data_IF_259094320340
#
_entry.id   IF_259094320340
#
_cell.length_a   1.000
_cell.length_b   1.000
_cell.length_c   1.000
_cell.angle_alpha   90.00
_cell.angle_beta   90.00
_cell.angle_gamma   90.00
#
_symmetry.space_group_name_H-M   'P 1'
#
loop_
_entity.id
_entity.type
_entity.pdbx_description
1 polymer ?
#
# COMPACT_ATOMS: atom_id res chain seq x y z
N UNK A 1 3.50 31.58 73.60
CA UNK A 1 3.13 32.30 71.92
C UNK A 1 4.07 31.54 70.99
N UNK A 2 3.70 30.29 70.57
CA UNK A 2 3.10 30.06 69.25
C UNK A 2 4.19 30.54 67.90
N UNK A 3 5.05 29.87 67.08
CA UNK A 3 4.80 28.04 66.66
C UNK A 3 5.77 27.72 65.83
N UNK A 4 6.59 27.05 65.47
CA UNK A 4 6.76 25.92 64.45
C UNK A 4 7.84 26.38 63.82
N UNK A 5 9.32 26.24 63.50
CA UNK A 5 9.58 25.05 63.60
C UNK A 5 9.26 24.08 62.07
N UNK A 6 9.44 24.35 60.91
CA UNK A 6 9.16 23.69 59.56
C UNK A 6 10.22 24.04 58.87
N UNK A 7 11.53 23.22 59.03
CA UNK A 7 11.63 22.23 57.92
C UNK A 7 12.19 22.35 55.95
N UNK A 8 13.58 23.20 56.30
CA UNK A 8 14.16 23.12 54.85
C UNK A 8 14.45 21.52 54.14
N UNK A 9 13.16 21.08 53.21
CA UNK A 9 13.42 20.16 52.45
C UNK A 9 12.21 20.21 51.56
N UNK A 10 12.62 19.76 50.24
CA UNK A 10 11.44 19.67 48.94
C UNK A 10 11.17 20.59 48.34
N UNK A 11 11.48 20.84 46.98
CA UNK A 11 11.63 19.68 45.91
C UNK A 11 12.55 19.99 44.39
N UNK A 12 13.17 19.22 44.39
CA UNK A 12 14.25 19.55 43.33
C UNK A 12 12.77 18.49 42.02
N UNK A 13 12.60 20.16 41.81
CA UNK A 13 11.54 19.88 40.45
C UNK A 13 12.20 19.33 39.20
N UNK A 14 12.26 17.43 39.21
CA UNK A 14 12.83 17.62 37.54
C UNK A 14 11.62 18.06 36.95
N UNK A 15 12.53 18.63 35.55
CA UNK A 15 11.76 19.04 34.57
C UNK A 15 12.11 18.06 33.47
N UNK A 16 10.58 17.13 33.43
CA UNK A 16 10.19 15.94 32.55
C UNK A 16 10.14 16.38 31.31
N UNK A 17 11.19 15.93 30.46
CA UNK A 17 11.74 16.15 29.29
C UNK A 17 10.45 16.23 28.74
N UNK A 18 9.84 17.43 28.05
CA UNK A 18 8.57 17.11 26.98
C UNK A 18 9.21 16.68 25.76
N UNK A 19 8.89 15.32 25.57
CA UNK A 19 9.02 14.96 24.06
C UNK A 19 9.31 15.58 23.35
N UNK A 20 9.99 15.73 22.52
CA UNK A 20 10.67 16.57 21.43
C UNK A 20 9.68 16.18 20.19
N UNK A 21 8.54 17.32 20.32
CA UNK A 21 7.45 17.19 19.13
C UNK A 21 8.73 17.77 17.92
N UNK A 22 9.13 17.02 16.94
CA UNK A 22 10.31 17.23 16.15
C UNK A 22 9.58 18.72 16.01
N UNK A 23 10.68 19.42 15.29
CA UNK A 23 10.89 20.86 15.13
C UNK A 23 10.21 21.20 13.46
N UNK A 24 9.14 21.80 13.25
CA UNK A 24 9.22 22.04 11.84
C UNK A 24 10.07 21.89 10.59
N UNK A 25 11.29 22.36 10.82
CA UNK A 25 12.65 23.07 10.74
C UNK A 25 13.23 21.76 9.89
N UNK A 26 13.21 20.21 10.24
CA UNK A 26 13.71 18.86 9.88
C UNK A 26 13.86 18.45 8.42
N UNK A 27 12.67 19.05 7.41
CA UNK A 27 12.60 18.04 6.10
C UNK A 27 13.54 18.19 5.29
N UNK A 28 13.83 17.27 4.48
CA UNK A 28 15.40 17.99 3.49
C UNK A 28 14.84 18.62 2.85
N UNK A 29 13.36 18.63 2.41
CA UNK A 29 13.16 19.03 1.35
C UNK A 29 13.46 19.27 -0.47
N UNK A 30 14.18 17.49 -0.38
CA UNK A 30 14.80 17.58 -1.30
C UNK A 30 15.96 16.38 -0.86
N UNK A 31 17.49 15.91 -1.99
CA UNK A 31 18.57 15.27 -1.91
C UNK A 31 18.42 14.31 -2.48
N UNK A 32 19.82 13.46 -2.98
CA UNK A 32 19.81 12.37 -3.80
C UNK A 32 18.70 11.26 -3.29
N UNK A 33 19.01 11.14 -2.03
CA UNK A 33 17.92 9.95 -1.47
C UNK A 33 17.01 10.16 -1.34
N UNK A 34 16.14 11.61 -1.31
CA UNK A 34 14.52 11.63 -1.17
C UNK A 34 14.46 11.35 -2.92
N UNK A 35 14.77 11.81 -3.53
CA UNK A 35 14.05 11.92 -5.23
C UNK A 35 14.67 9.85 -5.15
N UNK A 36 15.29 9.59 -5.17
CA UNK A 36 15.43 7.79 -5.23
C UNK A 36 14.61 7.24 -4.75
N UNK A 37 13.87 7.54 -3.78
CA UNK A 37 12.77 7.17 -2.58
C UNK A 37 11.48 7.55 -3.43
N UNK A 38 11.37 8.95 -4.04
CA UNK A 38 10.43 9.27 -4.65
C UNK A 38 10.54 8.01 -6.12
N UNK A 39 11.37 7.58 -6.80
CA UNK A 39 11.37 6.96 -8.02
C UNK A 39 11.14 5.41 -7.32
N UNK A 40 11.99 4.96 -6.79
CA UNK A 40 11.48 3.77 -6.09
C UNK A 40 10.15 3.62 -5.60
N UNK A 41 9.32 4.71 -4.99
CA UNK A 41 8.10 4.15 -4.11
C UNK A 41 7.00 4.56 -5.88
N UNK A 42 7.71 5.63 -6.83
CA UNK A 42 6.67 5.59 -8.24
C UNK A 42 6.94 3.84 -8.75
N UNK A 43 7.75 3.22 -8.94
CA UNK A 43 8.09 1.82 -8.91
C UNK A 43 7.17 0.96 -8.05
N UNK A 44 6.80 1.38 -6.97
CA UNK A 44 5.94 0.55 -6.07
C UNK A 44 4.74 0.65 -6.54
N UNK A 45 4.36 1.73 -6.80
CA UNK A 45 2.81 2.12 -7.16
C UNK A 45 2.69 2.02 -8.95
N UNK A 46 3.45 2.04 -9.30
CA UNK A 46 3.32 0.94 -10.97
C UNK A 46 3.19 -0.55 -10.87
N UNK A 47 4.24 -0.92 -10.05
CA UNK A 47 3.36 -2.58 -9.80
C UNK A 47 2.44 -3.47 -9.00
N UNK A 48 1.79 -2.51 -8.08
CA UNK A 48 0.80 -2.30 -7.07
C UNK A 48 -0.71 -1.97 -7.79
N UNK A 49 -0.75 -0.76 -7.86
CA UNK A 49 -2.63 -0.17 -8.73
C UNK A 49 -2.13 -0.14 -10.52
N UNK A 50 -0.88 -0.24 -11.12
CA UNK A 50 -0.65 -0.72 -12.51
C UNK A 50 -0.95 -2.07 -12.49
N UNK A 51 -0.72 -3.13 -11.66
CA UNK A 51 -1.13 -4.08 -11.77
C UNK A 51 -3.36 -4.09 -11.26
N UNK A 52 -3.68 -4.00 -10.17
CA UNK A 52 -4.91 -3.78 -10.49
C UNK A 52 -5.43 -3.50 -11.74
N UNK A 53 -5.27 -2.34 -12.75
CA UNK A 53 -5.76 -1.87 -13.77
C UNK A 53 -6.12 -2.93 -14.57
N UNK A 54 -5.32 -4.08 -14.40
CA UNK A 54 -5.49 -5.62 -15.53
C UNK A 54 -6.94 -6.15 -15.48
N UNK A 55 -7.57 -5.97 -14.28
CA UNK A 55 -9.19 -7.04 -13.53
C UNK A 55 -9.73 -7.13 -14.79
N UNK A 56 -10.04 -6.07 -15.63
CA UNK A 56 -10.77 -6.39 -16.79
C UNK A 56 -10.13 -7.49 -17.76
N UNK A 57 -8.89 -7.38 -17.88
CA UNK A 57 -8.69 -8.26 -18.86
C UNK A 57 -8.67 -10.24 -18.32
N UNK A 58 -8.22 -10.08 -16.80
CA UNK A 58 -8.58 -11.10 -15.82
C UNK A 58 -9.98 -11.40 -16.04
N UNK A 59 -11.00 -10.77 -15.82
CA UNK A 59 -12.44 -10.79 -15.68
C UNK A 59 -12.82 -11.72 -17.40
N UNK A 60 -11.87 -11.32 -18.16
CA UNK A 60 -12.66 -11.55 -19.85
C UNK A 60 -11.87 -13.08 -19.70
N UNK A 61 -10.46 -13.10 -19.61
CA UNK A 61 -10.16 -14.44 -19.83
C UNK A 61 -10.34 -15.05 -19.07
N UNK A 62 -10.66 -15.48 -17.78
CA UNK A 62 -10.98 -16.18 -16.74
C UNK A 62 -12.57 -16.66 -17.21
N UNK A 63 -13.84 -16.02 -17.57
CA UNK A 63 -14.96 -16.31 -18.28
C UNK A 63 -14.29 -17.45 -19.77
N UNK A 64 -13.34 -16.93 -20.00
CA UNK A 64 -13.56 -17.30 -21.86
C UNK A 64 -12.45 -19.16 -21.58
N UNK A 65 -11.94 -18.93 -20.68
CA UNK A 65 -10.72 -20.06 -20.09
C UNK A 65 -11.33 -20.78 -19.01
N UNK A 66 -10.48 -20.56 -17.92
CA UNK A 66 -10.09 -21.58 -16.66
C UNK A 66 -11.53 -21.56 -15.96
N UNK A 67 -12.77 -20.52 -15.96
CA UNK A 67 -13.72 -20.54 -15.19
C UNK A 67 -15.01 -20.54 -16.19
N UNK A 68 -14.75 -20.80 -17.55
CA UNK A 68 -16.22 -20.20 -18.25
C UNK A 68 -17.70 -21.07 -17.72
N UNK A 69 -17.37 -22.34 -16.47
CA UNK A 69 -18.26 -22.73 -15.83
C UNK A 69 -19.16 -21.90 -14.67
N UNK A 70 -17.81 -20.96 -14.20
CA UNK A 70 -19.05 -20.17 -13.39
C UNK A 70 -19.09 -18.85 -14.02
N UNK A 71 -20.54 -18.40 -13.36
CA UNK A 71 -21.05 -16.44 -13.70
C UNK A 71 -20.09 -15.92 -13.51
N UNK A 72 -20.63 -14.61 -14.50
CA UNK A 72 -19.83 -13.54 -14.43
C UNK A 72 -19.75 -12.43 -13.07
N UNK A 73 -20.45 -13.01 -12.49
CA UNK A 73 -20.35 -12.04 -11.11
C UNK A 73 -19.65 -12.95 -10.14
N UNK A 74 -19.82 -14.45 -9.93
CA UNK A 74 -18.82 -15.10 -9.60
C UNK A 74 -17.03 -14.97 -9.42
N UNK A 75 -16.82 -14.57 -11.16
CA UNK A 75 -15.39 -14.40 -11.16
C UNK A 75 -15.38 -13.05 -10.76
N UNK A 76 -16.04 -11.82 -10.54
CA UNK A 76 -15.98 -11.12 -10.28
C UNK A 76 -14.99 -10.34 -8.53
N UNK A 77 -15.68 -11.52 -7.95
CA UNK A 77 -15.56 -11.72 -6.94
C UNK A 77 -13.79 -11.98 -6.79
N UNK A 78 -13.28 -12.05 -7.51
CA UNK A 78 -11.58 -12.17 -7.80
C UNK A 78 -10.53 -10.70 -7.42
N UNK A 79 -11.58 -9.87 -8.83
CA UNK A 79 -10.67 -8.74 -8.37
C UNK A 79 -11.10 -7.99 -6.84
N UNK A 80 -12.86 -7.70 -7.10
CA UNK A 80 -13.42 -7.42 -5.72
C UNK A 80 -12.40 -7.41 -4.47
N UNK A 81 -12.14 -8.84 -4.11
CA UNK A 81 -11.17 -9.31 -2.90
C UNK A 81 -9.56 -8.75 -3.33
N UNK A 82 -9.51 -8.52 -4.00
CA UNK A 82 -7.84 -8.04 -4.79
C UNK A 82 -7.85 -6.58 -4.27
N UNK A 83 -9.00 -5.81 -4.48
CA UNK A 83 -8.76 -4.62 -3.82
C UNK A 83 -8.91 -4.45 -2.51
N UNK A 84 -10.13 -5.30 -2.21
CA UNK A 84 -10.49 -5.26 -0.52
C UNK A 84 -9.29 -5.93 0.12
N UNK A 85 -8.61 -6.64 -0.03
CA UNK A 85 -6.80 -7.08 0.89
C UNK A 85 -6.43 -5.98 0.31
N UNK A 86 -5.90 -5.79 -0.10
CA UNK A 86 -4.73 -4.57 -0.77
C UNK A 86 -5.00 -3.34 0.30
N UNK A 87 -6.27 -3.12 0.28
CA UNK A 87 -6.31 -1.41 1.09
C UNK A 87 -6.91 -1.86 2.66
N UNK A 88 -7.49 -3.56 2.47
CA UNK A 88 -7.99 -3.99 4.00
C UNK A 88 -6.57 -3.87 4.79
N UNK A 89 -5.42 -4.84 4.21
CA UNK A 89 -4.12 -4.87 5.02
C UNK A 89 -3.55 -3.79 5.37
N UNK A 90 -3.59 -2.42 4.95
CA UNK A 90 -2.94 -0.92 5.15
C UNK A 90 -2.93 -0.65 6.75
N UNK A 91 -3.66 -1.04 7.09
CA UNK A 91 -4.06 -0.95 8.77
C UNK A 91 -2.67 -1.72 9.77
N UNK A 92 -2.96 -2.92 9.66
CA UNK A 92 -1.76 -3.65 9.81
C UNK A 92 -0.26 -3.62 9.21
N UNK A 93 0.06 -3.09 7.84
CA UNK A 93 0.87 -2.90 7.66
C UNK A 93 1.59 -1.46 8.12
N UNK A 94 0.91 -0.49 7.75
CA UNK A 94 1.16 0.56 9.13
C UNK A 94 1.85 0.83 10.33
N UNK A 95 1.23 -0.21 11.00
CA UNK A 95 1.91 -0.42 12.36
C UNK A 95 2.88 -1.12 12.19
N UNK A 96 3.29 -2.08 11.19
CA UNK A 96 4.86 -2.99 10.83
C UNK A 96 5.68 -2.24 10.41
N UNK A 97 5.12 -1.09 9.67
CA UNK A 97 6.38 0.02 8.85
C UNK A 97 6.29 0.72 10.28
N UNK A 98 5.80 1.04 11.34
CA UNK A 98 6.22 2.02 12.30
C UNK A 98 7.08 1.35 13.34
N UNK A 99 6.77 0.04 13.57
CA UNK A 99 7.62 -1.11 14.54
C UNK A 99 8.86 -1.06 14.04
N UNK A 100 8.86 -1.64 12.50
CA UNK A 100 10.11 -2.73 11.70
C UNK A 100 10.68 -1.25 10.90
N UNK A 101 10.04 -0.52 10.55
CA UNK A 101 10.59 0.32 9.34
C UNK A 101 10.13 -0.50 8.06
N UNK A 102 10.55 0.40 6.86
CA UNK A 102 10.42 -0.19 5.79
C UNK A 102 10.86 -1.29 5.03
N UNK A 103 11.95 -1.40 5.27
CA UNK A 103 12.68 -2.35 4.76
C UNK A 103 12.27 -3.95 4.88
N UNK A 104 11.83 -3.90 6.20
CA UNK A 104 10.95 -5.48 5.86
C UNK A 104 9.59 -5.69 5.66
N UNK A 105 8.71 -4.61 5.07
CA UNK A 105 7.74 -5.40 4.97
C UNK A 105 7.53 -4.63 3.05
N UNK A 106 8.80 -4.12 2.54
CA UNK A 106 8.99 -4.16 1.42
C UNK A 106 9.36 -5.53 0.77
N UNK A 107 10.38 -6.19 1.77
CA UNK A 107 11.26 -7.25 1.38
C UNK A 107 9.98 -8.59 1.32
N UNK A 108 9.13 -8.59 2.62
CA UNK A 108 8.14 -9.39 2.55
C UNK A 108 6.86 -9.35 1.45
N UNK A 109 6.50 -8.04 1.14
CA UNK A 109 5.95 -7.70 0.39
C UNK A 109 6.16 -8.17 -0.92
N UNK A 110 7.34 -7.82 -1.50
CA UNK A 110 8.15 -7.76 -2.91
C UNK A 110 8.11 -9.73 -2.98
N UNK A 111 8.14 -10.51 -1.83
CA UNK A 111 7.80 -11.55 -1.90
C UNK A 111 6.81 -12.61 -2.19
N UNK A 112 5.83 -12.24 -1.45
CA UNK A 112 4.75 -12.29 -1.31
C UNK A 112 3.91 -11.81 -2.75
N UNK A 113 3.58 -10.80 -3.20
CA UNK A 113 3.13 -10.15 -4.57
C UNK A 113 4.25 -11.09 -5.75
N UNK A 114 4.88 -11.14 -5.63
CA UNK A 114 6.02 -12.22 -7.06
C UNK A 114 5.21 -13.52 -7.27
N UNK A 115 5.64 -14.33 -5.36
CA UNK A 115 5.39 -15.55 -5.12
C UNK A 115 3.46 -15.77 -5.65
N UNK A 116 2.42 -14.27 -5.05
CA UNK A 116 0.98 -15.13 -5.59
C UNK A 116 0.84 -14.88 -7.11
N UNK A 117 1.65 -14.09 -7.80
CA UNK A 117 1.25 -13.70 -9.47
C UNK A 117 2.13 -15.20 -9.74
N UNK A 118 3.41 -15.75 -9.45
CA UNK A 118 4.04 -16.91 -10.15
C UNK A 118 3.02 -17.94 -9.69
N UNK A 119 2.32 -18.51 -8.71
CA UNK A 119 1.30 -19.32 -8.50
C UNK A 119 -0.02 -19.28 -9.06
N UNK A 120 -0.28 -18.02 -9.40
CA UNK A 120 -1.89 -17.49 -10.39
C UNK A 120 -0.97 -18.07 -11.64
N UNK A 121 0.06 -17.71 -11.97
CA UNK A 121 0.21 -18.93 -13.47
C UNK A 121 0.29 -19.70 -13.45
N UNK A 122 -0.12 -20.85 -12.83
CA UNK A 122 -0.19 -22.43 -12.45
C UNK A 122 -1.50 -22.98 -11.80
N UNK A 123 -2.27 -21.83 -11.48
CA UNK A 123 -3.24 -22.06 -11.07
C UNK A 123 -4.72 -22.47 -11.72
N UNK A 124 -5.22 -23.31 -11.67
CA UNK A 124 -6.15 -24.10 -12.54
C UNK A 124 -7.78 -23.86 -12.06
N UNK A 125 -8.27 -23.56 -10.74
CA UNK A 125 -9.53 -23.95 -10.07
C UNK A 125 -9.64 -22.10 -9.46
N UNK A 126 -10.68 -21.80 -9.52
CA UNK A 126 -11.16 -21.16 -8.84
C UNK A 126 -10.49 -20.46 -7.95
N UNK A 127 -10.75 -21.02 -6.73
CA UNK A 127 -9.89 -21.04 -5.42
C UNK A 127 -8.54 -21.02 -4.92
N UNK A 128 -7.83 -21.56 -6.26
CA UNK A 128 -6.36 -21.28 -6.35
C UNK A 128 -6.07 -19.71 -6.83
N UNK A 129 -6.91 -19.59 -7.65
CA UNK A 129 -6.52 -18.05 -8.11
C UNK A 129 -7.08 -17.17 -7.36
N UNK A 130 -8.15 -17.26 -6.30
CA UNK A 130 -8.14 -16.05 -5.56
C UNK A 130 -7.21 -16.16 -4.29
N UNK A 131 -6.38 -17.76 -3.88
CA UNK A 131 -5.80 -17.25 -2.66
C UNK A 131 -4.52 -17.25 -3.34
N UNK A 132 -4.04 -17.22 -4.68
CA UNK A 132 -2.56 -16.56 -5.22
C UNK A 132 -2.95 -15.10 -5.66
N UNK A 133 -4.09 -14.43 -6.44
CA UNK A 133 -3.90 -13.80 -6.69
C UNK A 133 -5.05 -12.27 -6.10
N UNK A 134 -6.04 -12.65 -5.52
CA UNK A 134 -6.76 -12.07 -4.97
C UNK A 134 -6.57 -11.75 -3.29
N UNK A 135 -5.86 -12.81 -2.46
CA UNK A 135 -5.41 -13.29 -1.34
C UNK A 135 -3.62 -12.33 -1.24
N UNK A 136 -3.33 -13.57 -1.51
CA UNK A 136 -1.68 -13.48 -1.47
C UNK A 136 -0.60 -12.54 -2.31
N UNK A 137 -1.22 -12.20 -3.45
CA UNK A 137 -0.39 -11.45 -4.31
C UNK A 137 -1.42 -9.55 -3.89
N UNK A 138 -2.57 -9.41 -3.35
CA UNK A 138 -3.29 -8.44 -3.32
C UNK A 138 -2.57 -7.24 -1.74
N UNK A 139 -2.13 -8.75 -0.41
CA UNK A 139 -1.66 -8.31 0.77
C UNK A 139 0.07 -7.69 0.39
N UNK A 140 0.42 -9.05 -0.51
CA UNK A 140 1.74 -8.44 -1.04
C UNK A 140 2.25 -7.30 -2.21
N UNK A 141 1.11 -7.08 -2.52
CA UNK A 141 1.03 -5.46 -3.24
C UNK A 141 0.75 -4.12 -2.17
N UNK A 142 -0.15 -4.65 -0.57
CA UNK A 142 -0.12 -3.28 0.13
C UNK A 142 1.13 -3.06 1.20
N UNK A 143 1.69 -4.49 1.05
CA UNK A 143 3.16 -4.28 2.11
C UNK A 143 3.65 -2.98 1.69
N UNK A 144 4.06 -3.26 -0.20
CA UNK A 144 5.01 -2.57 -1.37
C UNK A 144 4.39 -1.13 -1.03
N UNK A 145 3.36 -1.18 -1.33
CA UNK A 145 2.97 0.19 -1.26
C UNK A 145 2.37 1.46 -0.23
N UNK A 146 2.04 0.61 0.87
CA UNK A 146 1.68 1.36 2.02
C UNK A 146 3.03 2.24 2.40
N UNK A 147 4.29 1.05 3.14
CA UNK A 147 5.31 1.87 3.12
C UNK A 147 6.39 2.89 2.29
N UNK A 148 6.29 2.34 0.79
CA UNK A 148 7.10 3.38 0.49
C UNK A 148 5.94 4.48 -0.14
N UNK A 149 5.00 4.68 -0.29
CA UNK A 149 4.10 6.04 0.03
C UNK A 149 4.21 6.92 0.93
N UNK A 150 4.20 6.26 2.05
CA UNK A 150 4.65 6.51 3.85
C UNK A 150 6.27 7.39 3.33
N UNK A 151 6.89 6.91 3.09
CA UNK A 151 8.53 6.80 3.22
C UNK A 151 8.58 8.41 2.13
N UNK A 152 8.14 8.77 1.57
CA UNK A 152 7.92 9.98 0.50
C UNK A 152 7.15 10.84 1.41
N UNK A 153 6.33 10.84 1.77
CA UNK A 153 5.74 12.16 2.90
C UNK A 153 6.52 11.96 3.83
N UNK A 154 7.42 11.57 4.83
CA UNK A 154 8.05 12.00 5.50
C UNK A 154 9.63 12.94 4.83
N UNK A 155 9.70 12.38 3.46
CA UNK A 155 10.67 12.70 3.47
C UNK A 155 10.65 14.83 2.74
N UNK A 156 9.25 15.21 2.30
CA UNK A 156 8.76 16.36 1.88
C UNK A 156 7.98 16.80 2.67
N UNK A 157 7.68 17.87 3.14
CA UNK A 157 6.73 18.74 3.81
C UNK A 157 5.85 19.88 2.60
N UNK A 158 6.73 20.83 2.26
CA UNK A 158 6.05 21.46 1.40
C UNK A 158 5.93 21.11 0.36
N UNK A 159 6.60 20.29 -0.82
CA UNK A 159 6.87 19.84 -1.89
C UNK A 159 5.60 18.21 -2.16
N UNK A 160 5.17 18.13 -0.74
CA UNK A 160 4.80 17.07 -0.66
C UNK A 160 3.80 16.16 -1.77
N UNK A 161 2.88 17.38 -2.38
CA UNK A 161 1.87 17.02 -3.41
C UNK A 161 2.27 16.74 -4.56
N UNK A 162 3.72 17.85 -4.83
CA UNK A 162 4.04 17.09 -5.74
C UNK A 162 4.91 16.06 -5.91
N UNK A 163 6.10 15.61 -4.88
CA UNK A 163 6.52 14.45 -4.56
C UNK A 163 5.46 13.04 -5.05
N UNK A 164 4.44 13.08 -4.22
CA UNK A 164 3.61 11.92 -4.16
C UNK A 164 3.08 11.98 -5.55
N UNK A 165 2.61 13.67 -6.68
CA UNK A 165 1.79 13.39 -7.46
C UNK A 165 2.61 12.62 -8.64
N UNK A 166 4.05 12.62 -8.73
CA UNK A 166 5.39 11.89 -9.20
C UNK A 166 5.30 10.52 -9.17
N UNK A 167 5.22 10.11 -8.10
CA UNK A 167 5.06 8.80 -7.24
C UNK A 167 3.56 7.91 -7.80
N UNK A 168 2.57 8.85 -7.85
CA UNK A 168 0.92 8.11 -8.03
C UNK A 168 0.91 8.29 -9.82
N UNK A 169 1.97 8.97 -10.96
CA UNK A 169 1.93 9.05 -12.05
C UNK A 169 2.65 7.74 -12.60
N UNK A 170 3.36 7.00 -11.40
CA UNK A 170 4.07 5.54 -12.02
C UNK A 170 3.06 4.22 -12.12
N UNK A 171 1.68 4.44 -11.09
CA UNK A 171 0.32 3.53 -11.58
C UNK A 171 -0.15 3.68 -12.56
N UNK A 172 -0.35 5.59 -13.10
CA UNK A 172 -0.70 5.19 -14.32
C UNK A 172 -0.36 4.03 -15.45
N UNK A 173 1.39 4.96 -15.48
CA UNK A 173 2.11 3.99 -16.91
C UNK A 173 1.97 2.74 -16.71
N UNK A 174 1.96 2.10 -14.88
CA UNK A 174 2.17 0.68 -14.92
C UNK A 174 0.41 0.26 -15.37
N UNK A 175 -0.49 0.59 -15.16
CA UNK A 175 -1.89 0.60 -15.47
C UNK A 175 -1.87 0.85 -17.41
N UNK A 176 -1.46 1.29 -18.19
CA UNK A 176 -1.28 1.12 -19.33
C UNK A 176 -0.10 -0.29 -19.92
N UNK A 177 1.01 -0.60 -19.10
CA UNK A 177 1.72 -1.61 -19.64
C UNK A 177 1.23 -2.20 -19.06
N UNK A 178 0.87 -3.14 -17.94
CA UNK A 178 0.68 -4.30 -17.81
C UNK A 178 -0.96 -4.80 -18.69
N UNK A 179 -1.92 -4.11 -18.99
CA UNK A 179 -2.42 -4.61 -19.69
C UNK A 179 -2.27 -4.77 -21.50
N UNK A 180 -1.44 -4.10 -21.69
CA UNK A 180 -0.88 -4.21 -23.13
C UNK A 180 -0.12 -5.55 -23.08
N UNK A 181 0.82 -5.42 -22.10
CA UNK A 181 1.62 -6.71 -21.98
C UNK A 181 0.84 -7.92 -22.02
N UNK A 182 -0.37 -7.81 -21.51
CA UNK A 182 -1.32 -9.12 -20.70
C UNK A 182 -1.81 -9.59 -22.72
N UNK A 183 -2.30 -8.80 -23.05
CA UNK A 183 -3.30 -8.61 -24.44
C UNK A 183 -2.48 -9.28 -25.43
N UNK A 184 -1.21 -8.97 -25.26
CA UNK A 184 -0.23 -9.65 -26.67
C UNK A 184 0.36 -10.86 -26.01
N UNK A 185 0.64 -11.04 -25.00
CA UNK A 185 1.78 -11.90 -24.16
C UNK A 185 0.80 -13.49 -24.19
N UNK A 186 -0.65 -13.11 -23.48
CA UNK A 186 -1.44 -14.20 -23.68
C UNK A 186 -2.11 -15.21 -24.98
N UNK A 187 -2.02 -14.22 -25.41
CA UNK A 187 -2.23 -15.42 -27.23
C UNK A 187 -1.12 -15.96 -27.99
N UNK A 188 0.18 -15.79 -27.60
CA UNK A 188 1.65 -15.64 -28.03
C UNK A 188 2.13 -16.92 -27.04
N UNK A 189 2.25 -16.89 -26.35
CA UNK A 189 2.73 -17.46 -25.08
C UNK A 189 1.93 -18.77 -24.19
N UNK A 190 0.94 -17.66 -23.90
CA UNK A 190 -0.41 -18.58 -23.08
C UNK A 190 -0.50 -18.19 -21.43
N UNK A 191 -1.44 -18.05 -21.19
CA UNK A 191 -1.28 -17.52 -19.62
C UNK A 191 -0.31 -17.41 -18.86
N UNK A 192 0.27 -18.71 -18.48
CA UNK A 192 0.96 -19.23 -17.75
C UNK A 192 2.08 -18.06 -17.80
N UNK A 193 2.76 -18.58 -19.10
CA UNK A 193 3.84 -17.36 -19.40
C UNK A 193 3.66 -15.97 -19.52
N UNK A 194 2.88 -15.61 -19.44
CA UNK A 194 2.44 -13.76 -19.61
C UNK A 194 2.17 -13.73 -18.32
N UNK A 195 1.48 -14.02 -17.23
CA UNK A 195 1.88 -13.95 -15.66
C UNK A 195 2.77 -14.17 -15.56
N UNK A 196 4.01 -14.69 -15.49
CA UNK A 196 5.69 -15.24 -15.23
C UNK A 196 6.30 -14.06 -16.21
N UNK A 197 6.08 -13.58 -17.21
CA UNK A 197 6.95 -12.45 -17.85
C UNK A 197 5.86 -11.22 -16.92
N UNK A 198 5.28 -11.16 -16.65
CA UNK A 198 4.63 -9.90 -15.54
C UNK A 198 5.42 -9.66 -14.51
N UNK A 199 5.71 -11.10 -14.08
CA UNK A 199 6.23 -11.32 -12.29
C UNK A 199 7.45 -10.91 -12.32
N UNK A 200 8.15 -11.08 -13.49
CA UNK A 200 9.58 -10.61 -13.61
C UNK A 200 9.75 -9.69 -13.52
N UNK A 201 8.53 -8.77 -14.54
CA UNK A 201 8.93 -7.05 -14.56
C UNK A 201 8.85 -6.77 -13.29
N UNK A 202 7.56 -7.08 -12.75
CA UNK A 202 7.12 -6.99 -11.43
C UNK A 202 8.30 -7.14 -10.33
N UNK A 203 9.49 -8.36 -10.42
CA UNK A 203 10.35 -8.17 -8.98
C UNK A 203 11.45 -7.79 -9.26
N UNK A 204 11.72 -7.20 -10.93
CA UNK A 204 12.98 -6.58 -10.91
C UNK A 204 12.88 -4.98 -10.42
N UNK A 205 12.01 -4.39 -10.99
CA UNK A 205 10.99 -3.20 -10.70
C UNK A 205 11.29 -2.86 -8.84
N UNK A 206 10.77 -4.11 -8.21
CA UNK A 206 10.38 -4.45 -6.67
C UNK A 206 11.73 -4.21 -5.89
N UNK A 207 12.97 -4.92 -6.66
CA UNK A 207 14.38 -5.18 -6.56
C UNK A 207 14.72 -3.82 -6.46
N UNK A 208 15.12 -2.59 -7.51
CA UNK A 208 15.23 -1.48 -7.53
C UNK A 208 14.39 -0.70 -6.51
N UNK A 209 13.39 -0.95 -6.11
CA UNK A 209 12.66 -0.24 -5.09
C UNK A 209 12.95 -0.32 -3.61
N UNK A 210 13.06 -1.80 -3.02
CA UNK A 210 13.85 -2.09 -1.80
C UNK A 210 15.27 -1.24 -2.00
N UNK A 211 16.28 -1.00 -2.94
CA UNK A 211 17.50 -0.47 -2.48
C UNK A 211 16.83 0.66 -2.67
N UNK A 212 16.05 1.86 -2.95
CA UNK A 212 15.65 2.93 -3.17
C UNK A 212 15.38 3.39 -2.37
N UNK A 213 13.86 2.95 -1.45
CA UNK A 213 13.22 3.11 -0.65
C UNK A 213 13.77 3.51 0.63
N UNK A 214 13.79 4.40 1.81
CA UNK A 214 14.55 5.05 2.61
C UNK A 214 13.69 5.34 3.59
N UNK A 215 13.36 5.23 4.90
CA UNK A 215 12.50 6.11 5.52
C UNK A 215 13.93 6.62 6.28
N UNK A 216 13.23 7.94 7.08
CA UNK A 216 14.12 8.99 8.02
C UNK A 216 13.47 8.81 9.44
N UNK A 217 12.22 8.48 9.31
CA UNK A 217 11.97 8.42 10.99
C UNK A 217 12.48 6.74 11.59
N UNK A 218 13.14 7.06 12.64
CA UNK A 218 13.42 6.10 13.20
C UNK A 218 12.10 5.00 13.85
N UNK A 219 12.30 3.99 13.55
CA UNK A 219 11.35 2.77 13.93
C UNK A 219 11.10 2.83 15.49
N UNK A 220 9.75 3.04 16.01
CA UNK A 220 9.86 3.49 17.09
C UNK A 220 8.24 2.45 17.43
N UNK A 221 8.27 1.62 18.53
CA UNK A 221 7.44 0.30 19.06
C UNK A 221 6.60 1.24 19.62
N UNK A 222 5.37 1.52 19.20
CA UNK A 222 4.23 1.89 20.09
C UNK A 222 2.74 0.58 20.43
N UNK A 223 2.49 0.73 21.48
CA UNK A 223 1.28 -0.72 21.37
C UNK A 223 0.42 -0.35 20.68
N UNK A 224 -0.55 -1.34 20.01
CA UNK A 224 -1.83 -1.28 19.23
C UNK A 224 -2.59 -0.20 20.02
N UNK A 225 -3.22 0.81 19.49
CA UNK A 225 -4.18 1.53 21.07
C UNK A 225 -5.55 1.64 19.52
N UNK A 226 -6.24 0.16 19.27
CA UNK A 226 -7.66 0.32 18.67
C UNK A 226 -8.20 1.42 18.89
N UNK A 227 -8.37 1.47 19.93
CA UNK A 227 -9.48 3.30 20.26
C UNK A 227 -8.58 4.05 19.69
N UNK A 228 -7.26 4.81 19.34
CA UNK A 228 -7.20 5.54 18.73
C UNK A 228 -7.27 5.42 16.52
N UNK A 229 -7.46 4.19 16.50
CA UNK A 229 -8.51 3.95 14.84
C UNK A 229 -9.72 4.30 14.74
N UNK A 230 -10.49 4.08 15.65
CA UNK A 230 -12.12 4.47 16.20
C UNK A 230 -12.18 5.73 16.26
N UNK A 231 -11.08 6.59 17.32
CA UNK A 231 -11.45 7.75 17.12
C UNK A 231 -11.70 8.80 15.96
N UNK A 232 -10.76 8.54 14.75
CA UNK A 232 -11.42 9.28 13.93
C UNK A 232 -12.60 9.19 12.77
N UNK A 233 -13.18 7.86 13.11
CA UNK A 233 -14.28 7.46 12.80
C UNK A 233 -15.46 8.15 13.49
N UNK A 234 -14.92 8.97 14.36
CA UNK A 234 -16.15 9.36 15.20
C UNK A 234 -16.25 10.23 15.03
N UNK A 235 -14.70 11.33 14.25
CA UNK A 235 -15.04 12.82 14.22
C UNK A 235 -16.31 13.34 12.83
N UNK A 236 -16.96 14.02 13.32
CA UNK A 236 -17.80 14.49 11.76
C UNK A 236 -17.27 14.73 10.57
N UNK A 237 -16.48 15.48 10.54
CA UNK A 237 -16.28 16.03 8.97
C UNK A 237 -15.36 14.65 8.71
N UNK A 238 -14.58 13.23 9.19
CA UNK A 238 -13.86 12.16 8.96
C UNK A 238 -15.25 11.36 7.81
N UNK A 239 -16.30 11.06 9.10
CA UNK A 239 -17.54 10.78 8.62
C UNK A 239 -18.42 11.15 7.74
N UNK A 240 -18.74 12.32 7.30
CA UNK A 240 -19.17 13.21 6.08
C UNK A 240 -18.27 12.81 4.83
N UNK A 241 -17.45 13.00 4.88
CA UNK A 241 -15.95 12.59 4.02
C UNK A 241 -16.51 11.02 3.67
N UNK A 242 -16.25 10.24 3.97
CA UNK A 242 -16.23 8.78 3.59
C UNK A 242 -17.55 8.72 3.48
N UNK A 243 -19.07 8.74 4.08
CA UNK A 243 -20.18 8.87 3.66
C UNK A 243 -20.49 9.69 1.85
N UNK A 244 -19.81 10.47 1.69
CA UNK A 244 -19.43 11.47 0.54
C UNK A 244 -18.76 10.66 -0.65
N UNK A 245 -17.72 10.25 -0.11
CA UNK A 245 -16.98 9.13 -1.52
C UNK A 245 -17.83 7.98 -1.31
N UNK A 246 -18.35 7.64 -0.41
CA UNK A 246 -19.37 5.98 -0.85
C UNK A 246 -20.49 6.27 -1.52
N UNK A 247 -21.44 7.38 -1.40
CA UNK A 247 -22.29 7.62 -2.65
C UNK A 247 -21.54 8.15 -3.91
N UNK A 248 -20.30 9.08 -3.80
CA UNK A 248 -19.68 9.57 -5.06
C UNK A 248 -19.68 8.41 -6.11
N UNK A 249 -19.27 7.09 -5.69
CA UNK A 249 -18.82 6.15 -6.26
C UNK A 249 -19.98 5.00 -6.55
N UNK A 250 -21.38 5.19 -5.32
CA UNK A 250 -22.45 4.40 -5.77
C UNK A 250 -23.00 4.96 -6.56
N UNK A 251 -23.40 6.59 -7.10
CA UNK A 251 -23.99 7.22 -7.78
C UNK A 251 -23.35 6.80 -9.19
N UNK A 252 -22.36 7.08 -8.93
CA UNK A 252 -21.90 6.44 -10.48
C UNK A 252 -21.87 5.29 -10.98
N UNK A 253 -22.05 4.45 -9.97
CA UNK A 253 -22.84 2.69 -10.61
C UNK A 253 -23.93 2.62 -11.29
N UNK A 254 -25.04 3.53 -10.39
CA UNK A 254 -26.35 3.61 -10.96
C UNK A 254 -26.39 4.42 -12.86
N UNK A 255 -25.75 5.31 -12.54
CA UNK A 255 -25.78 5.94 -13.59
C UNK A 255 -25.37 5.11 -15.18
N UNK A 256 -24.72 4.32 -15.22
CA UNK A 256 -24.28 3.43 -15.93
C UNK A 256 -25.23 1.76 -16.17
N UNK A 257 -26.46 2.11 -15.41
CA UNK A 257 -27.01 0.69 -15.08
C UNK A 257 -28.34 1.09 -16.16
#
# INVERSE_FOLDING_TARGET
>A
MLDLSHADQGDSGKSSPREGVAKPEAFPEGGTEAWLTVAGASACLFVSFGWVNCVGIFQEYYQLNQLNEYTPSEIAWIPSLQIFFMIFSGLLVGKILDDYGPALPLAVGTFMHVFGLMMTSISKKYYQIILSQAICSAIGSSMVFYPAFTCVSTWFLEKRGAALGLVVMGSSIGGVIFPIMLIHLVPQIGFGWAMRACAFVILSLLIVANLTVRSRIPPTRRPLQLKAFMLPLTEPPFALLTAAIFFFYSAFRILES
#
